data_IF_519130448315
#
_entry.id   IF_519130448315
#
_cell.length_a   1.000
_cell.length_b   1.000
_cell.length_c   1.000
_cell.angle_alpha   90.00
_cell.angle_beta   90.00
_cell.angle_gamma   90.00
#
_symmetry.space_group_name_H-M   'P 1'
#
loop_
_entity.id
_entity.type
_entity.pdbx_description
1 polymer ?
#
# COMPACT_ATOMS: atom_id res chain seq x y z
N UNK A 1 -1.60 -17.88 0.17
CA UNK A 1 -1.91 -16.25 0.58
C UNK A 1 -2.12 -15.45 -1.04
N UNK A 2 -2.74 -14.61 -1.25
CA UNK A 2 -3.18 -13.89 -2.75
C UNK A 2 -1.93 -12.69 -2.68
N UNK A 3 -0.24 -12.44 -3.61
CA UNK A 3 -0.02 -11.18 -3.26
C UNK A 3 -0.24 -10.33 -4.40
N UNK A 4 -0.63 -9.43 -3.72
CA UNK A 4 -1.29 -7.88 -4.87
C UNK A 4 -0.08 -7.25 -4.79
N UNK A 5 0.77 -7.38 -4.13
CA UNK A 5 2.14 -6.09 -4.11
C UNK A 5 3.28 -7.44 -3.99
N UNK A 6 4.06 -7.27 -5.14
CA UNK A 6 5.66 -8.52 -5.05
C UNK A 6 6.36 -7.91 -3.55
N UNK A 7 6.61 -8.70 -2.88
CA UNK A 7 7.40 -8.88 -1.85
C UNK A 7 8.87 -8.79 -2.22
N UNK A 8 9.80 -8.47 -1.57
CA UNK A 8 11.19 -8.08 -1.55
C UNK A 8 12.12 -9.46 -1.28
N UNK A 9 10.93 -10.32 -0.64
CA UNK A 9 12.02 -11.24 0.09
C UNK A 9 12.00 -12.47 -1.23
N UNK A 10 11.47 -12.38 -2.31
CA UNK A 10 11.50 -13.46 -3.57
C UNK A 10 10.25 -14.20 -2.80
N UNK A 11 10.09 -15.73 -2.68
CA UNK A 11 9.33 -16.69 -2.31
C UNK A 11 8.78 -16.43 -0.81
N UNK A 12 7.25 -15.19 -0.99
CA UNK A 12 6.52 -15.51 0.19
C UNK A 12 6.38 -16.46 1.27
N UNK A 13 6.61 -17.62 0.51
CA UNK A 13 6.71 -19.24 1.72
C UNK A 13 8.00 -19.29 2.54
N UNK A 14 9.09 -18.52 2.50
CA UNK A 14 9.96 -18.24 2.77
C UNK A 14 10.23 -16.99 3.97
N UNK A 15 8.83 -16.59 4.27
CA UNK A 15 9.14 -15.14 5.08
C UNK A 15 8.52 -16.10 6.79
N UNK A 16 9.74 -16.15 7.33
CA UNK A 16 9.99 -16.74 8.64
C UNK A 16 10.44 -15.61 9.81
N UNK A 17 10.38 -15.92 11.20
CA UNK A 17 11.28 -15.29 12.37
C UNK A 17 10.67 -14.01 12.63
N UNK A 18 9.68 -13.25 11.63
CA UNK A 18 8.59 -12.22 11.96
C UNK A 18 6.98 -12.37 12.19
N UNK A 19 6.57 -13.41 12.94
CA UNK A 19 5.45 -13.59 13.38
C UNK A 19 4.95 -13.26 14.31
N UNK A 20 5.71 -12.59 15.38
CA UNK A 20 5.31 -11.76 16.71
C UNK A 20 5.11 -10.28 16.42
N UNK A 21 5.87 -9.49 15.53
CA UNK A 21 5.87 -8.44 14.90
C UNK A 21 5.15 -8.29 13.95
N UNK A 22 4.55 -9.36 13.11
CA UNK A 22 3.03 -9.03 12.06
C UNK A 22 1.93 -9.54 12.96
N UNK A 23 2.14 -10.05 13.66
CA UNK A 23 0.62 -9.95 14.85
C UNK A 23 0.46 -8.88 15.50
N UNK A 24 1.33 -7.97 16.05
CA UNK A 24 1.19 -6.69 16.79
C UNK A 24 1.23 -5.81 15.67
N UNK A 25 1.43 -5.78 14.35
CA UNK A 25 1.31 -4.70 13.36
C UNK A 25 -0.65 -5.17 12.68
N UNK A 26 -0.66 -6.23 13.37
CA UNK A 26 -2.24 -6.40 12.81
C UNK A 26 -2.83 -6.34 13.87
N UNK A 27 -2.64 -6.47 15.29
CA UNK A 27 -3.32 -5.79 16.28
C UNK A 27 -3.37 -4.17 16.41
N UNK A 28 -2.44 -3.55 16.47
CA UNK A 28 -2.28 -2.16 15.87
C UNK A 28 -3.53 -1.99 14.29
N UNK A 29 -3.43 -2.70 13.32
CA UNK A 29 -4.39 -2.07 12.64
C UNK A 29 -6.12 -2.11 13.26
N UNK A 30 -6.02 -3.31 14.08
CA UNK A 30 -7.52 -3.58 14.96
C UNK A 30 -7.79 -2.00 15.89
N UNK A 31 -7.10 -1.65 16.31
CA UNK A 31 -7.09 -0.07 17.13
C UNK A 31 -7.59 1.09 15.95
N UNK A 32 -6.90 0.84 14.62
CA UNK A 32 -7.02 1.80 13.73
C UNK A 32 -8.44 1.94 13.48
N UNK A 33 -9.11 0.87 13.30
CA UNK A 33 -10.50 1.07 13.06
C UNK A 33 -11.71 1.60 14.31
N UNK A 34 -11.02 1.59 15.58
CA UNK A 34 -11.46 2.51 16.87
C UNK A 34 -10.88 3.60 17.08
N UNK A 35 -10.00 4.28 16.32
CA UNK A 35 -9.71 5.22 16.17
C UNK A 35 -8.20 5.53 17.84
N UNK A 36 -8.08 4.35 17.93
CA UNK A 36 -6.90 4.19 19.17
C UNK A 36 -5.48 4.18 19.02
N UNK A 37 -5.46 3.40 17.71
CA UNK A 37 -4.18 3.60 17.40
C UNK A 37 -3.69 4.31 16.59
N UNK A 38 -2.43 4.63 17.20
CA UNK A 38 -1.62 6.35 17.23
C UNK A 38 -0.20 5.76 15.70
N UNK A 39 -0.01 6.63 15.28
CA UNK A 39 1.57 6.40 14.14
C UNK A 39 2.35 5.40 14.87
N UNK A 40 3.23 4.43 13.88
CA UNK A 40 3.89 3.60 14.84
C UNK A 40 5.19 3.96 13.80
N UNK A 41 6.46 3.22 13.89
CA UNK A 41 7.87 3.18 13.27
C UNK A 41 8.65 1.94 13.27
N UNK A 42 9.06 1.28 12.70
CA UNK A 42 9.87 0.47 12.63
C UNK A 42 11.09 0.53 12.32
N UNK A 43 11.99 1.15 13.61
CA UNK A 43 13.31 1.15 12.85
C UNK A 43 14.57 -0.11 13.06
N UNK A 44 15.29 -0.37 12.58
CA UNK A 44 16.44 -1.33 12.63
C UNK A 44 17.40 -1.17 11.29
N UNK A 45 18.55 -1.86 11.66
CA UNK A 45 19.81 -2.05 10.88
C UNK A 45 19.34 -2.34 9.47
N UNK A 46 19.77 -2.24 8.02
CA UNK A 46 19.97 -2.61 6.59
C UNK A 46 19.62 -3.34 6.38
N UNK A 47 18.90 -4.27 5.82
CA UNK A 47 18.39 -5.81 5.47
C UNK A 47 18.20 -6.81 6.47
N UNK A 48 17.55 -5.97 7.56
CA UNK A 48 16.75 -6.59 8.56
C UNK A 48 15.21 -7.34 8.16
N UNK A 49 14.72 -6.73 6.85
CA UNK A 49 13.46 -7.52 6.15
C UNK A 49 12.82 -6.82 6.87
N UNK A 50 12.63 -5.49 7.28
CA UNK A 50 11.44 -4.56 7.83
C UNK A 50 10.43 -4.18 6.65
N UNK A 51 11.02 -3.77 5.19
CA UNK A 51 10.41 -3.47 4.01
C UNK A 51 9.50 -5.07 3.59
N UNK A 52 9.68 -5.93 4.37
CA UNK A 52 9.13 -7.49 3.46
C UNK A 52 8.17 -7.36 4.58
N UNK A 53 8.76 -7.11 5.60
CA UNK A 53 7.21 -7.03 6.56
C UNK A 53 6.19 -6.15 6.58
N UNK A 54 6.40 -5.06 5.76
CA UNK A 54 5.36 -4.07 5.83
C UNK A 54 4.90 -4.29 4.49
N UNK A 55 5.31 -4.49 3.19
CA UNK A 55 4.95 -5.04 2.21
C UNK A 55 3.53 -6.29 2.12
N UNK A 56 4.45 -7.42 3.24
CA UNK A 56 3.32 -8.58 3.78
C UNK A 56 1.97 -8.24 4.83
N UNK A 57 2.17 -7.15 4.83
CA UNK A 57 0.92 -6.48 5.86
C UNK A 57 0.42 -5.66 4.94
N UNK A 58 0.67 -4.85 3.61
CA UNK A 58 -0.06 -4.77 3.03
C UNK A 58 -1.09 -5.48 1.96
N UNK A 59 -0.63 -6.74 1.82
CA UNK A 59 -1.25 -7.98 0.92
C UNK A 59 -1.97 -8.57 1.73
N UNK A 60 -1.89 -8.84 3.32
CA UNK A 60 -2.83 -9.23 3.99
C UNK A 60 -4.05 -8.43 4.35
N UNK A 61 -3.66 -6.93 4.32
CA UNK A 61 -4.94 -6.01 4.46
C UNK A 61 -5.89 -6.00 3.32
N UNK A 62 -4.93 -5.77 2.13
CA UNK A 62 -5.31 -5.89 0.58
C UNK A 62 -6.41 -6.83 0.34
N UNK A 63 -6.34 -8.12 1.06
CA UNK A 63 -6.72 -9.51 0.98
C UNK A 63 -7.93 -9.37 2.19
N UNK A 64 -7.98 -8.69 2.86
CA UNK A 64 -8.89 -8.55 3.81
C UNK A 64 -10.35 -8.17 3.52
N UNK A 65 -9.76 -6.94 2.90
CA UNK A 65 -10.71 -6.07 2.27
C UNK A 65 -11.88 -5.27 3.39
N UNK A 66 -10.78 -5.14 4.50
CA UNK A 66 -11.86 -4.83 5.64
C UNK A 66 -11.71 -2.93 5.72
N UNK A 67 -12.14 -2.65 6.89
CA UNK A 67 -12.54 -1.09 6.75
C UNK A 67 -10.96 -0.34 6.72
N UNK A 68 -9.84 -0.54 6.69
CA UNK A 68 -8.28 -0.11 6.77
C UNK A 68 -8.03 -0.64 5.18
N UNK A 69 -7.85 0.59 4.86
CA UNK A 69 -7.52 0.65 3.69
C UNK A 69 -5.63 0.81 3.47
N UNK A 70 -4.89 -0.34 2.97
CA UNK A 70 -3.59 -0.23 3.01
C UNK A 70 -3.17 0.33 1.82
N UNK A 71 -2.02 1.52 2.47
CA UNK A 71 -1.53 2.31 1.32
C UNK A 71 0.38 1.87 1.14
N UNK A 72 0.67 1.65 0.27
CA UNK A 72 2.27 1.79 0.27
C UNK A 72 3.16 2.19 -0.64
N UNK A 73 4.27 3.11 -0.45
CA UNK A 73 4.80 3.68 -1.19
C UNK A 73 6.50 4.09 -0.13
N UNK A 74 7.27 3.56 -1.53
CA UNK A 74 8.80 3.40 -1.01
C UNK A 74 9.56 5.02 -1.91
N UNK A 75 9.89 5.32 -0.35
CA UNK A 75 10.94 6.70 -0.67
C UNK A 75 12.10 6.46 -0.80
N UNK A 76 12.67 6.30 -2.34
CA UNK A 76 14.16 5.99 -2.23
C UNK A 76 15.18 7.16 -1.78
N UNK A 77 16.28 6.69 -1.35
CA UNK A 77 17.21 7.27 -0.78
C UNK A 77 18.18 8.41 -2.14
N UNK A 78 17.50 9.07 -3.46
CA UNK A 78 18.17 9.46 -4.32
C UNK A 78 17.65 11.02 -4.57
N UNK A 79 18.04 11.85 -5.11
CA UNK A 79 17.86 13.18 -4.93
C UNK A 79 16.72 12.85 -5.98
N UNK A 80 15.70 13.98 -5.84
CA UNK A 80 14.48 14.00 -6.46
C UNK A 80 13.69 15.20 -6.19
N UNK A 81 13.06 16.09 -7.57
CA UNK A 81 12.61 16.98 -7.69
C UNK A 81 11.58 16.77 -6.52
N UNK A 82 11.26 17.70 -5.84
CA UNK A 82 9.99 17.92 -4.84
C UNK A 82 8.30 17.42 -5.63
N UNK A 83 8.32 18.54 -7.06
CA UNK A 83 7.11 18.23 -8.03
C UNK A 83 6.78 16.80 -8.39
N UNK A 84 8.18 16.51 -8.77
CA UNK A 84 8.08 14.75 -9.60
C UNK A 84 7.84 14.46 -8.29
N UNK A 85 8.44 14.12 -7.30
CA UNK A 85 7.92 13.39 -5.43
C UNK A 85 6.44 13.37 -5.41
N UNK A 86 6.15 14.78 -5.24
CA UNK A 86 4.72 14.71 -5.27
C UNK A 86 3.53 13.86 -6.21
N UNK A 87 3.99 14.16 -7.68
CA UNK A 87 2.79 13.49 -8.18
C UNK A 87 2.85 11.93 -8.20
N UNK A 88 4.50 11.32 -8.41
CA UNK A 88 4.31 10.15 -7.87
C UNK A 88 3.27 9.73 -6.75
N UNK A 89 4.02 10.42 -5.55
CA UNK A 89 3.19 9.95 -4.30
C UNK A 89 1.54 9.62 -4.99
N UNK A 90 1.24 10.95 -5.41
CA UNK A 90 -0.31 11.05 -5.63
C UNK A 90 -0.90 9.87 -6.22
N UNK A 91 -0.38 9.52 -7.61
CA UNK A 91 -0.59 8.88 -8.61
C UNK A 91 -0.45 7.25 -8.01
N UNK A 92 0.54 7.00 -7.56
CA UNK A 92 0.27 5.92 -6.28
C UNK A 92 -1.00 5.84 -5.27
N UNK A 93 -1.16 6.81 -4.62
CA UNK A 93 -2.30 6.62 -3.59
C UNK A 93 -3.15 6.41 -4.38
N UNK A 94 -3.80 7.18 -5.59
CA UNK A 94 -5.30 7.03 -6.37
C UNK A 94 -5.13 4.87 -7.22
N UNK A 95 -4.21 4.94 -7.42
CA UNK A 95 -3.84 3.84 -8.24
C UNK A 95 -3.88 2.73 -7.15
N UNK A 96 -3.91 2.73 -6.38
CA UNK A 96 -4.21 1.91 -5.09
C UNK A 96 -4.92 1.81 -4.64
N UNK A 97 -5.68 2.94 -4.52
CA UNK A 97 -7.19 2.93 -3.83
C UNK A 97 -8.31 2.53 -4.58
N UNK A 98 -8.22 2.88 -5.94
CA UNK A 98 -8.54 2.40 -7.09
C UNK A 98 -8.64 0.86 -7.22
N UNK A 99 -7.38 0.63 -7.31
CA UNK A 99 -7.07 -1.18 -7.09
C UNK A 99 -8.22 -2.15 -6.10
N UNK A 100 -7.79 -0.85 -4.96
CA UNK A 100 -8.32 -1.53 -3.29
C UNK A 100 -10.15 -1.64 -3.54
N UNK A 101 -10.46 -0.64 -4.19
CA UNK A 101 -12.01 -0.46 -4.00
C UNK A 101 -12.64 -1.68 -4.84
N UNK A 102 -12.46 -1.30 -6.50
CA UNK A 102 -12.54 -1.99 -7.28
C UNK A 102 -12.31 -3.71 -7.58
N UNK A 103 -11.40 -3.68 -6.52
CA UNK A 103 -10.70 -5.08 -6.53
C UNK A 103 -9.63 -5.80 -7.94
N UNK A 104 -9.51 -4.54 -8.77
CA UNK A 104 -8.80 -5.15 -9.86
C UNK A 104 -7.45 -4.25 -9.91
N UNK A 105 -6.34 -5.04 -9.62
CA UNK A 105 -5.17 -5.14 -9.14
C UNK A 105 -4.25 -4.57 -10.90
N UNK A 106 -5.27 -4.93 -11.63
CA UNK A 106 -4.47 -4.22 -13.25
C UNK A 106 -4.44 -2.46 -12.91
N UNK A 107 -5.15 -1.85 -12.34
CA UNK A 107 -4.79 -0.44 -12.03
C UNK A 107 -3.70 0.19 -11.08
N UNK A 108 -2.92 -1.15 -10.75
CA UNK A 108 -1.13 -1.05 -9.89
C UNK A 108 -0.29 -0.28 -10.97
N UNK A 109 -0.49 -0.48 -12.83
CA UNK A 109 0.07 -0.58 -13.24
C UNK A 109 -0.12 1.24 -14.15
N UNK A 110 -1.02 1.98 -13.30
CA UNK A 110 -1.34 3.47 -14.03
C UNK A 110 -0.44 4.01 -13.23
N UNK A 111 0.15 5.17 -14.45
CA UNK A 111 1.23 5.97 -14.10
C UNK A 111 0.53 7.64 -14.49
N UNK A 112 -0.31 7.78 -15.11
CA UNK A 112 -0.71 9.63 -15.41
C UNK A 112 -1.62 9.69 -14.83
N UNK A 113 -2.43 10.49 -14.93
CA UNK A 113 -3.93 11.43 -15.02
C UNK A 113 -4.90 11.26 -15.55
N UNK A 114 -4.61 10.92 -16.42
CA UNK A 114 -5.45 10.38 -17.99
C UNK A 114 -5.97 8.79 -17.46
N UNK A 115 -5.09 8.01 -17.59
CA UNK A 115 -5.59 6.96 -17.10
C UNK A 115 -6.80 6.62 -15.84
N UNK A 116 -6.11 7.18 -14.69
CA UNK A 116 -6.56 7.05 -13.42
C UNK A 116 -8.20 7.73 -13.57
N UNK A 117 -8.09 8.98 -14.73
CA UNK A 117 -9.54 9.70 -14.60
C UNK A 117 -10.44 8.21 -15.40
N UNK A 118 -9.99 7.77 -16.43
CA UNK A 118 -10.78 6.21 -16.93
C UNK A 118 -10.76 5.20 -16.47
N UNK A 119 -10.09 5.16 -15.11
CA UNK A 119 -10.39 3.74 -14.48
C UNK A 119 -11.08 4.52 -13.40
N UNK A 120 -11.34 5.24 -12.79
CA UNK A 120 -12.40 6.51 -11.94
C UNK A 120 -13.66 6.01 -12.79
N UNK A 121 -14.08 6.57 -13.74
CA UNK A 121 -14.95 6.53 -14.74
C UNK A 121 -15.78 5.08 -14.92
N UNK A 122 -15.01 3.85 -15.33
CA UNK A 122 -15.11 2.88 -15.55
C UNK A 122 -15.73 2.22 -14.54
N UNK A 123 -15.20 2.37 -13.27
CA UNK A 123 -15.94 1.80 -11.88
C UNK A 123 -17.05 2.71 -11.31
N UNK A 124 -17.44 3.80 -11.98
CA UNK A 124 -18.32 4.84 -11.48
C UNK A 124 -17.92 5.36 -9.81
N UNK A 125 -16.64 5.94 -9.62
CA UNK A 125 -15.95 6.43 -8.69
C UNK A 125 -15.66 7.90 -9.26
N UNK A 126 -17.08 8.67 -9.30
CA UNK A 126 -17.33 10.05 -10.08
C UNK A 126 -16.51 10.83 -9.03
N UNK A 127 -16.54 11.06 -7.58
CA UNK A 127 -15.67 12.07 -6.45
C UNK A 127 -14.66 11.82 -6.73
N UNK A 128 -13.82 11.00 -7.75
CA UNK A 128 -11.99 10.80 -7.15
C UNK A 128 -11.57 11.79 -8.62
N UNK A 129 -12.46 12.04 -9.65
CA UNK A 129 -12.17 12.93 -10.75
C UNK A 129 -11.99 14.23 -10.29
N UNK A 130 -12.78 14.92 -9.52
CA UNK A 130 -12.53 16.19 -9.23
C UNK A 130 -11.10 16.72 -8.52
N UNK A 131 -10.95 15.15 -7.77
CA UNK A 131 -9.50 15.45 -7.04
C UNK A 131 -8.23 14.73 -8.12
N UNK A 132 -7.93 14.54 -9.46
CA UNK A 132 -7.54 13.94 -10.13
C UNK A 132 -6.55 14.67 -10.91
#
# INVERSE_FOLDING_TARGET
MQNFLKEKIGNPALFTGRKKELNNLLHWVDGIKTETSKSKAIISRRKTGKSAVMQRLFNILFAQNGQVIPFYFEIRETSQWIADFAKKFFITFIRQYLAFKSRNVSYFKFENYHQLIQAAKKENFEYLIDHI
#
